data_IF_925277233832
#
_entry.id   IF_925277233832
#
_cell.length_a   1.000
_cell.length_b   1.000
_cell.length_c   1.000
_cell.angle_alpha   90.00
_cell.angle_beta   90.00
_cell.angle_gamma   90.00
#
_symmetry.space_group_name_H-M   'P 1'
#
loop_
_entity.id
_entity.type
_entity.pdbx_description
1 polymer ?
#
# COMPACT_ATOMS: atom_id res chain seq x y z
N UNK A 1 -40.46 63.11 58.07
CA UNK A 1 -39.90 62.78 56.82
C UNK A 1 -39.00 62.06 56.57
N UNK A 2 -38.98 60.19 56.49
CA UNK A 2 -38.38 59.41 56.59
C UNK A 2 -37.92 58.99 55.35
N UNK A 3 -37.17 58.93 55.21
CA UNK A 3 -36.42 58.56 53.81
C UNK A 3 -35.75 57.56 54.07
N UNK A 4 -36.78 56.11 53.55
CA UNK A 4 -35.82 55.22 53.34
C UNK A 4 -34.70 54.46 52.29
N UNK A 5 -33.72 54.52 52.32
CA UNK A 5 -32.88 54.34 51.78
C UNK A 5 -33.01 52.72 51.09
N UNK A 6 -33.06 52.14 50.06
CA UNK A 6 -32.90 51.24 49.67
C UNK A 6 -31.44 50.73 49.04
N UNK A 7 -30.99 49.57 49.84
CA UNK A 7 -29.75 49.12 49.33
C UNK A 7 -30.46 48.06 48.31
N UNK A 8 -29.50 47.84 47.49
CA UNK A 8 -30.08 46.82 46.00
C UNK A 8 -28.38 45.99 45.83
N UNK A 9 -28.81 44.64 46.92
CA UNK A 9 -27.87 43.42 46.84
C UNK A 9 -27.59 43.44 45.39
N UNK A 10 -26.49 43.50 44.22
CA UNK A 10 -25.80 42.85 43.36
C UNK A 10 -25.17 41.64 43.78
N UNK A 11 -25.56 40.47 43.81
CA UNK A 11 -25.46 39.47 43.70
C UNK A 11 -24.44 38.92 42.13
N UNK A 12 -23.04 38.96 42.34
CA UNK A 12 -22.35 38.48 41.03
C UNK A 12 -21.71 36.92 41.52
N UNK A 13 -22.87 36.67 40.63
CA UNK A 13 -22.61 34.80 40.59
C UNK A 13 -21.00 34.60 39.33
N UNK A 14 -20.40 34.23 40.04
CA UNK A 14 -18.98 33.89 39.58
C UNK A 14 -18.84 32.50 39.48
N UNK A 15 -19.38 31.75 38.38
CA UNK A 15 -19.53 30.25 37.83
C UNK A 15 -17.61 29.94 37.59
N UNK A 16 -17.37 29.54 38.51
CA UNK A 16 -16.24 28.66 38.70
C UNK A 16 -16.25 27.71 37.83
N UNK A 17 -16.29 27.52 35.99
CA UNK A 17 -15.45 26.79 35.87
C UNK A 17 -14.87 25.71 36.23
N UNK A 18 -15.01 24.76 36.71
CA UNK A 18 -13.89 23.46 37.00
C UNK A 18 -13.45 23.01 35.67
N UNK A 19 -12.91 23.50 35.43
CA UNK A 19 -12.03 22.23 34.35
C UNK A 19 -11.42 21.09 34.86
N UNK A 20 -12.17 19.88 34.86
CA UNK A 20 -11.57 18.68 35.56
C UNK A 20 -10.37 18.71 34.45
N UNK A 21 -8.80 18.87 35.09
CA UNK A 21 -8.04 18.33 34.17
C UNK A 21 -7.62 16.65 34.23
N UNK A 22 -8.40 16.05 33.22
CA UNK A 22 -7.76 14.70 32.88
C UNK A 22 -6.47 14.60 32.66
N UNK A 23 -5.84 13.45 33.81
CA UNK A 23 -4.65 13.27 33.87
C UNK A 23 -4.94 11.40 33.64
N UNK A 24 -3.62 11.17 32.52
CA UNK A 24 -3.31 10.33 32.50
C UNK A 24 -2.07 9.63 32.94
N UNK A 25 -1.21 8.76 33.57
CA UNK A 25 -0.26 7.93 33.78
C UNK A 25 0.24 6.94 32.93
N UNK A 26 1.02 6.82 32.31
CA UNK A 26 1.47 6.02 31.60
C UNK A 26 3.36 5.66 32.22
N UNK A 27 2.90 4.17 32.93
CA UNK A 27 3.93 3.49 33.29
C UNK A 27 4.51 2.68 32.43
N UNK A 28 6.15 2.73 31.88
CA UNK A 28 7.03 2.13 31.11
C UNK A 28 7.72 1.18 32.25
N UNK A 29 7.61 -0.35 31.92
CA UNK A 29 8.24 -1.42 32.78
C UNK A 29 9.34 -1.79 31.80
N UNK A 30 10.55 -0.94 31.71
CA UNK A 30 12.31 -0.73 30.99
C UNK A 30 12.83 -1.97 31.44
N UNK A 31 12.43 -2.58 32.64
CA UNK A 31 12.76 -4.28 32.90
C UNK A 31 12.06 -5.46 32.50
N UNK A 32 11.20 -5.00 31.66
CA UNK A 32 10.92 -6.15 30.96
C UNK A 32 10.51 -6.02 29.53
N UNK A 33 11.10 -7.02 28.96
CA UNK A 33 11.60 -7.00 27.65
C UNK A 33 10.30 -7.75 27.11
N UNK A 34 9.93 -6.58 25.94
CA UNK A 34 8.73 -7.63 25.10
C UNK A 34 9.04 -7.93 23.79
N UNK A 35 7.98 -7.88 23.25
CA UNK A 35 8.27 -8.73 21.52
C UNK A 35 8.97 -7.24 21.01
N UNK A 36 9.52 -7.54 19.86
CA UNK A 36 10.23 -6.59 19.43
C UNK A 36 9.03 -6.02 18.11
N UNK A 37 8.68 -4.65 17.98
CA UNK A 37 7.74 -4.47 17.07
C UNK A 37 8.64 -4.10 15.72
N UNK A 38 7.96 -4.85 14.85
CA UNK A 38 8.94 -5.29 13.71
C UNK A 38 8.91 -3.95 13.01
N UNK A 39 9.88 -3.38 12.30
CA UNK A 39 9.72 -2.10 11.55
C UNK A 39 8.74 -1.61 10.25
N UNK A 40 8.26 -2.88 10.00
CA UNK A 40 7.34 -3.19 8.77
C UNK A 40 5.76 -2.22 9.31
N UNK A 41 5.61 -2.29 10.49
CA UNK A 41 4.13 -1.39 10.78
C UNK A 41 4.29 -0.04 10.02
N UNK A 42 5.71 0.37 10.26
CA UNK A 42 5.73 2.02 9.75
C UNK A 42 5.71 2.01 8.24
N UNK A 43 5.60 1.19 7.38
CA UNK A 43 5.29 0.79 5.95
C UNK A 43 4.17 2.11 5.51
N UNK A 44 4.33 2.66 4.12
CA UNK A 44 3.46 3.16 3.39
C UNK A 44 2.80 2.87 2.25
N UNK A 45 1.85 3.70 1.93
CA UNK A 45 0.97 3.13 0.57
C UNK A 45 0.77 4.27 -0.33
N UNK A 46 1.35 3.23 -1.62
CA UNK A 46 0.93 4.56 -2.65
C UNK A 46 0.10 3.96 -4.16
N UNK A 47 -0.71 4.54 -3.75
CA UNK A 47 -1.88 3.98 -4.48
C UNK A 47 -2.59 5.03 -6.15
N UNK A 48 -2.41 4.86 -6.87
CA UNK A 48 -3.27 5.46 -7.81
C UNK A 48 -4.75 5.99 -7.88
N UNK A 49 -4.53 6.90 -6.47
CA UNK A 49 -5.83 7.63 -6.01
C UNK A 49 -5.65 8.85 -6.08
N UNK A 50 -6.72 9.83 -6.66
CA UNK A 50 -6.50 11.18 -6.87
C UNK A 50 -5.25 11.59 -7.15
N UNK A 51 -4.07 12.69 -6.28
CA UNK A 51 -2.88 13.27 -6.69
C UNK A 51 -2.10 12.22 -6.15
N UNK A 52 -2.70 10.86 -5.50
CA UNK A 52 -1.14 10.29 -4.83
C UNK A 52 -0.17 10.58 -5.75
N UNK A 53 0.16 9.46 -7.17
CA UNK A 53 1.43 9.09 -7.87
C UNK A 53 0.84 10.51 -8.54
N UNK A 54 0.38 10.58 -9.32
CA UNK A 54 0.57 11.89 -10.51
C UNK A 54 0.34 13.24 -10.24
N UNK A 55 1.14 13.91 -9.83
CA UNK A 55 1.00 15.54 -9.38
C UNK A 55 1.54 15.43 -7.85
N UNK A 56 1.39 14.17 -7.16
CA UNK A 56 1.99 13.92 -5.75
C UNK A 56 3.38 13.51 -5.92
N UNK A 57 3.45 12.10 -6.19
CA UNK A 57 4.54 11.20 -5.68
C UNK A 57 5.61 11.25 -7.24
N UNK A 58 4.87 11.75 -8.45
CA UNK A 58 5.48 11.68 -9.53
C UNK A 58 5.46 12.61 -10.65
N UNK A 59 5.91 13.52 -10.76
CA UNK A 59 5.99 14.61 -11.61
C UNK A 59 6.17 14.48 -13.14
N UNK A 60 7.13 13.56 -13.10
CA UNK A 60 8.35 13.28 -14.49
C UNK A 60 9.45 13.89 -14.53
N UNK A 61 10.31 13.42 -15.30
CA UNK A 61 11.53 13.79 -15.06
C UNK A 61 11.80 15.08 -16.11
N UNK A 62 10.61 15.75 -16.98
CA UNK A 62 10.65 16.90 -17.66
C UNK A 62 9.79 17.92 -17.02
N UNK A 63 9.54 17.56 -15.68
CA UNK A 63 8.19 18.79 -15.05
C UNK A 63 9.02 19.95 -14.62
N UNK A 64 8.63 21.44 -14.73
CA UNK A 64 9.40 22.15 -13.83
C UNK A 64 9.06 22.47 -12.41
N UNK A 65 8.10 21.17 -11.62
CA UNK A 65 8.17 20.71 -10.66
C UNK A 65 9.70 20.47 -10.08
N UNK A 66 10.11 21.13 -9.21
CA UNK A 66 11.25 20.11 -8.40
C UNK A 66 11.27 19.05 -8.24
N UNK A 67 11.81 18.29 -8.97
CA UNK A 67 11.80 16.34 -8.92
C UNK A 67 13.54 16.09 -9.08
N UNK A 68 13.44 14.61 -8.84
CA UNK A 68 14.74 13.95 -8.42
C UNK A 68 14.23 12.65 -9.75
N UNK A 69 14.71 12.75 -10.78
CA UNK A 69 14.92 11.63 -11.63
C UNK A 69 12.56 11.44 -12.08
N UNK A 70 12.04 12.66 -11.81
CA UNK A 70 10.55 12.65 -11.89
C UNK A 70 9.79 12.26 -10.66
N UNK A 71 10.90 12.11 -9.96
CA UNK A 71 10.17 11.63 -8.02
C UNK A 71 10.06 13.26 -7.53
N UNK A 72 8.82 13.90 -6.80
CA UNK A 72 8.81 15.06 -6.44
C UNK A 72 9.60 15.51 -5.36
N UNK A 73 10.70 16.10 -5.25
CA UNK A 73 11.63 16.13 -4.49
C UNK A 73 11.36 16.63 -2.85
N UNK A 74 9.83 17.12 -2.59
CA UNK A 74 9.71 17.27 -1.48
C UNK A 74 9.06 16.44 -0.70
N UNK A 75 8.29 15.31 -1.22
CA UNK A 75 7.18 13.85 -1.44
C UNK A 75 9.25 12.97 -1.35
N UNK A 76 9.69 13.02 -2.03
CA UNK A 76 11.07 12.02 -1.83
C UNK A 76 11.65 12.59 -0.25
N UNK A 77 12.06 13.38 -0.52
CA UNK A 77 12.96 13.17 0.96
C UNK A 77 12.00 12.98 2.15
N UNK A 78 10.68 13.66 2.08
CA UNK A 78 10.19 13.45 3.16
C UNK A 78 9.60 11.80 4.04
N UNK A 79 9.50 11.22 2.66
CA UNK A 79 9.49 9.48 2.36
C UNK A 79 11.25 8.80 3.18
N UNK A 80 11.97 9.87 2.50
CA UNK A 80 13.60 9.39 3.07
C UNK A 80 13.78 10.05 3.95
N UNK A 81 13.09 10.60 5.04
CA UNK A 81 12.95 10.86 6.35
C UNK A 81 12.48 10.49 7.42
N UNK A 82 11.64 10.11 7.12
CA UNK A 82 10.34 9.06 7.59
C UNK A 82 11.06 7.28 7.26
N UNK A 83 12.09 7.19 6.90
CA UNK A 83 13.09 6.02 6.78
C UNK A 83 12.02 4.60 6.65
N UNK A 84 10.94 4.90 5.92
CA UNK A 84 9.97 4.28 5.35
C UNK A 84 10.73 2.91 4.97
N UNK A 85 9.78 1.73 5.75
CA UNK A 85 10.70 0.16 5.56
C UNK A 85 10.08 0.01 4.72
N UNK A 86 9.02 -0.27 4.14
CA UNK A 86 8.37 -0.44 3.39
C UNK A 86 7.31 -0.07 2.33
N UNK A 87 7.17 -0.22 0.79
CA UNK A 87 6.17 1.02 0.62
C UNK A 87 5.48 -0.03 -0.34
N UNK A 88 4.25 0.04 -0.85
CA UNK A 88 3.39 -0.92 -1.36
C UNK A 88 2.66 0.05 -2.56
N UNK A 89 2.70 -0.93 -3.76
CA UNK A 89 1.79 0.30 -4.69
C UNK A 89 1.66 -1.23 -5.56
N UNK A 90 0.64 -1.07 -6.83
CA UNK A 90 0.29 0.04 -6.86
C UNK A 90 -1.19 0.65 -6.68
N UNK A 91 -1.51 -0.21 -5.88
CA UNK A 91 -2.99 0.22 -4.63
C UNK A 91 -3.53 -0.71 -4.03
N UNK A 92 -4.62 -0.19 -3.50
CA UNK A 92 -5.60 -1.12 -3.31
C UNK A 92 -6.53 -1.73 -4.43
N UNK A 93 -7.47 -0.97 -4.55
CA UNK A 93 -8.75 -1.99 -5.56
C UNK A 93 -7.99 -1.53 -6.93
N UNK A 94 -7.23 0.00 -6.92
CA UNK A 94 -6.49 -0.06 -8.58
C UNK A 94 -6.03 -1.40 -8.48
N UNK A 95 -5.00 -1.35 -7.64
CA UNK A 95 -4.68 -3.04 -7.92
C UNK A 95 -4.95 -4.09 -9.02
N UNK A 96 -6.22 -4.65 -8.67
CA UNK A 96 -6.85 -5.76 -9.52
C UNK A 96 -7.62 -5.15 -10.40
N UNK A 97 -7.01 -3.96 -11.51
CA UNK A 97 -7.80 -3.79 -12.53
C UNK A 97 -6.32 -2.92 -12.92
N UNK A 98 -5.21 -2.71 -12.56
CA UNK A 98 -4.20 -2.70 -13.35
C UNK A 98 -3.12 -4.12 -14.01
N UNK A 99 -3.19 -3.70 -15.15
CA UNK A 99 -2.16 -4.62 -16.40
C UNK A 99 -0.65 -4.05 -16.23
N UNK A 100 0.24 -4.91 -15.18
CA UNK A 100 1.88 -4.27 -15.65
C UNK A 100 2.29 -4.02 -16.60
N UNK A 101 2.36 -4.67 -17.90
CA UNK A 101 2.72 -4.57 -18.41
C UNK A 101 2.14 -3.67 -19.84
N UNK A 102 1.70 -2.57 -18.98
CA UNK A 102 1.07 -1.16 -19.72
C UNK A 102 1.74 -0.19 -18.92
N UNK A 103 2.35 -0.68 -17.75
CA UNK A 103 3.31 0.48 -17.37
C UNK A 103 4.75 -0.39 -17.41
N UNK A 104 5.45 -0.19 -18.04
CA UNK A 104 6.86 -1.00 -18.92
C UNK A 104 7.31 -0.08 -20.31
N UNK A 105 8.45 -0.36 -20.43
CA UNK A 105 8.83 0.23 -21.69
C UNK A 105 8.82 1.60 -21.94
N UNK A 106 9.19 2.30 -23.08
CA UNK A 106 8.72 3.53 -23.56
C UNK A 106 8.01 4.40 -23.26
N UNK A 107 7.75 5.71 -22.36
CA UNK A 107 6.45 5.97 -21.74
C UNK A 107 5.77 6.46 -22.30
N UNK A 108 5.65 6.96 -24.02
CA UNK A 108 5.46 7.29 -25.24
C UNK A 108 4.66 6.52 -25.54
N UNK A 109 4.82 5.50 -25.31
CA UNK A 109 4.39 4.36 -26.07
C UNK A 109 3.26 3.29 -25.07
N UNK A 110 3.15 3.56 -23.82
CA UNK A 110 2.40 3.27 -22.76
C UNK A 110 0.50 3.13 -23.07
N UNK A 111 -0.23 2.94 -22.76
CA UNK A 111 -1.43 2.80 -23.12
C UNK A 111 -1.68 3.41 -21.59
N UNK A 112 -3.40 4.22 -22.22
CA UNK A 112 -3.75 4.84 -21.01
C UNK A 112 -5.12 4.01 -20.57
N UNK A 113 -5.57 4.16 -19.31
CA UNK A 113 -6.32 3.17 -18.64
C UNK A 113 -7.20 4.11 -18.29
N UNK A 114 -8.78 3.71 -17.93
CA UNK A 114 -9.65 4.46 -16.98
C UNK A 114 -9.47 3.81 -15.01
N UNK A 115 -9.12 5.13 -14.71
CA UNK A 115 -9.25 4.64 -13.06
C UNK A 115 -10.55 4.11 -12.80
N UNK A 116 -10.93 2.88 -12.81
CA UNK A 116 -12.91 3.34 -12.61
C UNK A 116 -13.12 3.31 -11.06
N UNK A 117 -12.03 3.15 -10.39
CA UNK A 117 -12.18 3.17 -8.33
C UNK A 117 -12.07 4.49 -7.97
N UNK A 118 -11.71 5.40 -8.69
CA UNK A 118 -11.20 6.40 -8.23
C UNK A 118 -11.34 7.48 -9.23
N UNK A 119 -12.51 7.81 -9.37
CA UNK A 119 -12.85 9.10 -10.03
C UNK A 119 -13.26 9.49 -11.75
N UNK A 120 -13.15 7.79 -12.30
CA UNK A 120 -13.14 7.61 -13.57
C UNK A 120 -11.89 8.65 -14.57
N UNK A 121 -10.69 8.81 -13.67
CA UNK A 121 -9.48 9.44 -14.26
C UNK A 121 -9.33 8.80 -15.00
N UNK A 122 -8.26 9.55 -16.27
CA UNK A 122 -7.12 8.88 -16.77
C UNK A 122 -5.91 8.35 -16.28
N UNK A 123 -5.35 7.42 -16.02
CA UNK A 123 -3.91 6.80 -15.59
C UNK A 123 -3.11 6.98 -17.31
N UNK A 124 -1.98 7.53 -17.20
CA UNK A 124 -0.54 7.29 -18.68
C UNK A 124 0.07 6.35 -18.46
N UNK A 125 -0.14 5.65 -17.13
CA UNK A 125 0.98 4.92 -17.10
C UNK A 125 2.45 4.93 -17.30
N UNK A 126 2.63 6.14 -17.28
CA UNK A 126 4.00 6.86 -16.54
C UNK A 126 4.69 6.69 -15.58
N UNK A 127 4.11 5.97 -14.56
CA UNK A 127 4.43 5.77 -13.21
C UNK A 127 4.36 4.53 -13.37
N UNK A 128 5.33 3.17 -13.55
CA UNK A 128 4.91 1.85 -13.40
C UNK A 128 5.76 1.19 -13.10
N UNK A 129 6.23 0.00 -12.90
CA UNK A 129 7.22 -1.11 -12.42
C UNK A 129 8.35 -0.77 -12.65
N UNK A 130 8.80 -0.06 -13.05
CA UNK A 130 10.33 0.82 -13.08
C UNK A 130 10.89 1.81 -12.38
N UNK A 131 9.56 2.82 -12.44
CA UNK A 131 9.94 3.94 -11.50
C UNK A 131 9.31 3.70 -10.01
N UNK A 132 8.38 2.83 -9.83
CA UNK A 132 8.43 1.87 -9.01
C UNK A 132 9.24 1.42 -7.80
N UNK A 133 9.97 0.47 -8.42
CA UNK A 133 11.16 -0.38 -8.06
C UNK A 133 12.27 0.84 -7.69
N UNK A 134 12.93 1.54 -8.38
CA UNK A 134 13.88 2.31 -8.65
C UNK A 134 13.56 3.53 -7.41
N UNK A 135 12.09 4.12 -7.00
CA UNK A 135 11.94 4.62 -5.53
C UNK A 135 12.52 4.11 -4.96
N UNK A 136 12.16 2.61 -4.45
CA UNK A 136 12.32 1.70 -3.56
C UNK A 136 13.65 1.14 -3.39
N UNK A 137 14.37 1.34 -4.65
CA UNK A 137 16.10 1.57 -4.61
C UNK A 137 16.28 2.40 -3.59
N UNK A 138 16.33 3.81 -4.27
CA UNK A 138 16.92 5.30 -3.84
C UNK A 138 16.60 5.39 -2.20
N UNK A 139 15.13 5.03 -1.90
CA UNK A 139 14.65 5.43 -1.10
C UNK A 139 15.18 4.37 0.57
N UNK A 140 15.61 2.84 -0.25
CA UNK A 140 16.67 1.76 0.69
C UNK A 140 15.06 0.94 1.57
N UNK A 141 13.82 1.30 1.02
CA UNK A 141 12.81 0.32 1.19
C UNK A 141 12.39 -0.59 0.91
N UNK A 142 11.58 -2.12 1.24
CA UNK A 142 11.48 -3.08 0.68
C UNK A 142 10.00 -2.97 -0.49
N UNK A 143 10.42 -3.37 -1.61
CA UNK A 143 8.88 -3.00 -2.16
C UNK A 143 7.90 -4.15 -1.71
N UNK A 144 6.75 -3.53 -1.95
CA UNK A 144 5.31 -4.29 -1.63
C UNK A 144 4.41 -4.19 -2.83
N UNK A 145 4.30 -5.20 -3.60
CA UNK A 145 3.97 -5.52 -4.84
C UNK A 145 2.13 -6.01 -4.97
N UNK A 146 1.68 -5.41 -5.45
CA UNK A 146 0.00 -5.66 -4.96
C UNK A 146 -0.43 -6.55 -6.17
N UNK A 147 -0.45 -7.69 -6.37
CA UNK A 147 -1.09 -8.63 -7.79
C UNK A 147 -2.40 -8.84 -8.20
N UNK A 148 -2.41 -8.29 -9.32
CA UNK A 148 -3.85 -8.43 -9.99
C UNK A 148 -4.47 -9.91 -9.91
N UNK A 149 -5.12 -9.93 -9.15
CA UNK A 149 -6.43 -11.07 -9.17
C UNK A 149 -7.83 -11.21 -9.32
N UNK A 150 -8.01 -9.56 -9.81
CA UNK A 150 -9.32 -9.38 -10.06
C UNK A 150 -9.78 -9.72 -11.73
N UNK A 151 -9.09 -8.41 -12.09
CA UNK A 151 -9.33 -8.63 -13.92
C UNK A 151 -8.25 -9.67 -14.45
N UNK A 152 -7.03 -9.59 -13.94
CA UNK A 152 -5.78 -10.14 -14.40
C UNK A 152 -5.75 -12.10 -14.67
N UNK A 153 -4.95 -12.44 -14.90
CA UNK A 153 -4.58 -13.43 -14.53
C UNK A 153 -3.46 -14.04 -14.07
N UNK A 154 -3.44 -15.48 -13.74
CA UNK A 154 -2.12 -16.47 -13.01
C UNK A 154 -0.74 -15.85 -14.23
N UNK A 155 -1.35 -16.48 -15.30
CA UNK A 155 -0.14 -16.24 -16.25
C UNK A 155 1.15 -14.27 -16.27
N UNK A 156 0.04 -13.43 -15.58
CA UNK A 156 0.22 -12.23 -16.08
C UNK A 156 1.21 -11.73 -14.56
N UNK A 157 0.45 -12.64 -13.37
CA UNK A 157 1.43 -12.14 -12.12
C UNK A 157 2.41 -13.10 -12.57
N UNK A 158 2.29 -14.70 -12.65
CA UNK A 158 4.10 -14.87 -12.91
C UNK A 158 4.92 -14.69 -13.49
N UNK A 159 4.78 -13.95 -15.19
CA UNK A 159 4.99 -13.00 -15.81
C UNK A 159 5.57 -11.71 -14.91
N UNK A 160 5.11 -11.31 -14.46
CA UNK A 160 5.59 -9.73 -13.88
C UNK A 160 6.36 -10.28 -12.33
N UNK A 161 6.14 -11.50 -11.98
CA UNK A 161 7.28 -11.72 -10.78
C UNK A 161 8.80 -12.31 -11.48
N UNK A 162 8.96 -12.91 -12.70
CA UNK A 162 9.32 -13.06 -13.29
C UNK A 162 10.51 -11.73 -14.26
N UNK A 163 9.94 -10.94 -14.55
CA UNK A 163 10.12 -9.55 -14.97
C UNK A 163 10.94 -9.01 -13.67
N UNK A 164 10.42 -9.15 -12.56
CA UNK A 164 11.19 -7.97 -11.60
C UNK A 164 12.41 -9.02 -11.15
N UNK A 165 12.18 -10.26 -11.05
CA UNK A 165 13.25 -11.17 -10.32
C UNK A 165 14.17 -11.92 -10.68
N UNK A 166 14.16 -12.44 -12.13
CA UNK A 166 15.22 -13.00 -12.66
C UNK A 166 15.68 -12.88 -13.23
N UNK A 167 16.96 -13.08 -12.82
CA UNK A 167 18.47 -12.70 -13.57
C UNK A 167 18.73 -13.05 -14.72
N UNK A 168 18.54 -14.47 -14.67
CA UNK A 168 18.64 -15.46 -15.90
C UNK A 168 18.58 -15.09 -17.52
N UNK A 169 18.56 -16.07 -18.31
CA UNK A 169 18.04 -15.36 -19.79
C UNK A 169 16.71 -15.94 -20.15
N UNK A 170 15.60 -15.53 -18.88
CA UNK A 170 14.71 -16.03 -19.50
C UNK A 170 13.31 -14.76 -20.46
N UNK A 171 12.81 -15.00 -21.04
CA UNK A 171 12.13 -14.22 -22.11
C UNK A 171 11.48 -12.40 -21.16
N UNK A 172 11.06 -12.60 -20.09
CA UNK A 172 11.34 -11.62 -19.15
C UNK A 172 12.34 -11.10 -18.84
N UNK A 173 12.78 -11.67 -18.55
CA UNK A 173 14.30 -10.92 -17.57
C UNK A 173 15.06 -10.34 -19.01
N UNK A 174 15.09 -10.69 -20.43
CA UNK A 174 15.30 -10.17 -21.69
C UNK A 174 14.29 -9.27 -21.79
N UNK A 175 13.27 -9.10 -21.63
CA UNK A 175 12.48 -8.08 -22.29
C UNK A 175 12.79 -6.79 -20.74
N UNK A 176 12.99 -7.44 -19.74
CA UNK A 176 13.09 -5.99 -18.66
C UNK A 176 14.51 -5.27 -19.24
N UNK A 177 15.57 -6.02 -19.16
CA UNK A 177 16.73 -5.46 -20.17
C UNK A 177 16.52 -4.58 -21.43
N UNK A 178 15.52 -5.31 -22.17
CA UNK A 178 15.14 -3.93 -23.31
C UNK A 178 14.37 -2.69 -22.74
N UNK A 179 14.16 -2.85 -21.96
CA UNK A 179 12.91 -2.09 -21.15
C UNK A 179 14.37 -1.13 -20.06
N UNK A 180 15.79 -1.26 -20.27
CA UNK A 180 16.89 -0.06 -19.93
C UNK A 180 17.52 -1.08 -18.60
N UNK A 181 17.11 -1.82 -18.01
CA UNK A 181 17.51 -2.64 -16.70
C UNK A 181 17.65 -4.05 -16.79
N UNK A 182 19.27 -4.12 -16.25
CA UNK A 182 20.06 -5.21 -16.35
C UNK A 182 19.43 -6.39 -15.59
N UNK A 183 19.88 -5.62 -14.10
CA UNK A 183 19.46 -6.34 -13.15
C UNK A 183 18.48 -6.36 -12.43
N UNK A 184 18.10 -7.24 -12.31
CA UNK A 184 16.94 -8.20 -11.11
C UNK A 184 16.61 -6.90 -10.27
N UNK A 185 15.59 -6.25 -9.91
CA UNK A 185 15.05 -5.98 -8.28
C UNK A 185 15.06 -7.18 -7.75
N UNK A 186 15.56 -6.86 -6.20
CA UNK A 186 14.79 -7.31 -4.76
C UNK A 186 13.21 -7.51 -4.64
N UNK A 187 12.87 -8.25 -4.64
CA UNK A 187 10.95 -7.76 -4.31
C UNK A 187 10.61 -9.14 -3.22
N UNK A 188 10.39 -8.32 -1.57
CA UNK A 188 10.21 -9.54 -1.05
C UNK A 188 8.90 -9.54 -1.00
N UNK A 189 8.16 -8.72 -0.82
CA UNK A 189 6.74 -9.08 -0.07
C UNK A 189 5.54 -8.46 -1.91
N UNK A 190 4.99 -9.81 -2.09
CA UNK A 190 4.21 -10.11 -3.35
C UNK A 190 2.66 -10.10 -2.20
N UNK A 191 1.49 -9.04 -2.77
CA UNK A 191 0.16 -9.38 -2.11
C UNK A 191 -0.42 -10.15 -3.34
N UNK A 192 -1.18 -11.40 -3.32
CA UNK A 192 -2.16 -12.07 -3.44
C UNK A 192 -3.47 -11.48 -3.90
N UNK A 193 -4.11 -10.47 -4.70
CA UNK A 193 -5.13 -9.73 -4.53
C UNK A 193 -4.97 -9.13 -3.68
N UNK A 194 -6.24 -7.88 -3.64
CA UNK A 194 -6.69 -6.57 -2.44
C UNK A 194 -8.12 -7.05 -2.39
N UNK A 195 -8.62 -6.73 -1.04
CA UNK A 195 -9.86 -6.73 -0.78
C UNK A 195 -10.53 -7.39 -1.94
N UNK A 196 -10.59 -8.65 -2.06
CA UNK A 196 -10.84 -9.65 -2.61
C UNK A 196 -12.57 -10.11 -2.31
N UNK A 197 -12.95 -9.57 -1.34
CA UNK A 197 -14.23 -9.98 -0.90
C UNK A 197 -14.91 -8.56 -1.12
N UNK A 198 -14.24 -7.03 -1.88
CA UNK A 198 -15.05 -6.18 -2.47
C UNK A 198 -14.56 -5.85 -4.05
N UNK A 199 -14.08 -4.64 -4.00
CA UNK A 199 -13.53 -3.66 -5.10
C UNK A 199 -12.02 -4.91 -5.90
N UNK A 200 -11.84 -6.26 -5.13
CA UNK A 200 -10.84 -7.13 -5.90
C UNK A 200 -11.47 -7.94 -6.34
N UNK A 201 -12.82 -7.81 -6.75
CA UNK A 201 -13.39 -9.14 -7.35
C UNK A 201 -14.81 -9.50 -6.64
N UNK A 202 -15.44 -8.86 -5.31
CA UNK A 202 -16.68 -9.77 -4.79
C UNK A 202 -16.35 -11.18 -5.13
N UNK A 203 -15.57 -11.60 -4.46
CA UNK A 203 -15.54 -13.15 -3.95
C UNK A 203 -16.32 -13.61 -2.68
N UNK A 204 -16.16 -14.67 -2.94
CA UNK A 204 -16.88 -15.66 -1.54
C UNK A 204 -15.24 -16.06 -0.97
N UNK A 205 -15.19 -16.27 0.39
CA UNK A 205 -13.49 -16.65 0.65
C UNK A 205 -13.32 -18.06 0.04
N UNK A 206 -14.01 -18.98 -0.09
CA UNK A 206 -13.49 -20.21 -0.64
C UNK A 206 -13.29 -20.04 -2.05
N UNK A 207 -13.63 -19.20 -3.12
CA UNK A 207 -12.93 -19.08 -4.40
C UNK A 207 -12.22 -18.30 -4.58
N UNK A 208 -11.53 -17.22 -3.43
CA UNK A 208 -10.38 -16.82 -3.50
C UNK A 208 -9.33 -17.57 -3.05
N UNK A 209 -9.64 -18.50 -1.55
CA UNK A 209 -8.86 -18.95 -1.34
C UNK A 209 -8.08 -20.00 -2.33
N UNK A 210 -8.98 -21.01 -3.48
CA UNK A 210 -8.99 -21.27 -4.57
C UNK A 210 -8.23 -20.67 -5.77
N UNK A 211 -7.92 -19.46 -5.60
CA UNK A 211 -7.45 -18.19 -6.63
C UNK A 211 -5.99 -18.20 -6.33
N UNK A 212 -6.02 -17.73 -4.88
CA UNK A 212 -4.79 -17.56 -3.81
C UNK A 212 -3.76 -18.68 -4.12
N UNK A 213 -4.37 -20.04 -3.89
CA UNK A 213 -3.83 -21.01 -4.01
C UNK A 213 -2.95 -21.12 -5.24
N UNK A 214 -3.82 -21.01 -6.78
CA UNK A 214 -3.32 -20.94 -8.15
C UNK A 214 -2.17 -20.09 -8.12
N UNK A 215 -2.61 -18.70 -7.95
CA UNK A 215 -1.73 -17.66 -8.22
C UNK A 215 -0.27 -18.05 -7.77
N UNK A 216 -0.73 -18.16 -6.01
CA UNK A 216 0.84 -18.06 -5.75
C UNK A 216 1.55 -19.46 -5.81
N UNK A 217 1.29 -20.93 -6.15
CA UNK A 217 1.96 -21.64 -7.18
C UNK A 217 2.34 -21.43 -8.48
N UNK A 218 2.59 -20.66 -9.14
CA UNK A 218 3.27 -19.95 -10.57
C UNK A 218 3.95 -18.77 -9.68
N UNK A 219 3.67 -17.85 -8.82
CA UNK A 219 4.59 -16.60 -8.52
C UNK A 219 5.66 -17.47 -7.60
N UNK A 220 6.89 -17.83 -8.61
CA UNK A 220 8.02 -18.23 -8.17
C UNK A 220 9.12 -17.73 -7.51
N UNK A 221 10.50 -18.36 -6.48
CA UNK A 221 11.24 -17.53 -6.40
C UNK A 221 12.05 -17.58 -7.91
N UNK A 222 13.14 -16.85 -7.59
CA UNK A 222 13.87 -16.38 -9.30
C UNK A 222 15.28 -16.32 -8.12
N UNK A 223 16.40 -16.97 -8.68
CA UNK A 223 18.14 -16.35 -8.38
C UNK A 223 17.98 -16.01 -6.85
N UNK A 224 17.38 -16.81 -6.46
CA UNK A 224 17.55 -16.36 -4.92
C UNK A 224 16.84 -15.04 -3.94
N UNK A 225 16.22 -14.46 -4.94
CA UNK A 225 15.24 -13.94 -4.48
C UNK A 225 13.70 -14.60 -3.54
N UNK A 226 13.70 -14.53 -2.24
CA UNK A 226 12.36 -15.29 -2.14
C UNK A 226 11.33 -14.08 -1.65
N UNK A 227 10.54 -14.51 -2.17
CA UNK A 227 9.24 -13.86 -1.76
C UNK A 227 8.15 -14.59 -0.54
N UNK A 228 7.66 -12.71 -0.23
CA UNK A 228 6.85 -13.37 0.97
C UNK A 228 5.67 -12.91 0.51
N UNK A 229 4.66 -13.95 -0.02
CA UNK A 229 3.32 -13.93 -0.19
C UNK A 229 1.89 -13.40 0.67
N UNK A 230 1.45 -12.91 0.31
CA UNK A 230 0.49 -12.11 1.35
C UNK A 230 -1.35 -12.34 0.72
N UNK A 231 -1.86 -13.59 1.38
CA UNK A 231 -3.46 -13.45 1.12
C UNK A 231 -4.09 -12.49 1.34
N UNK A 232 -4.97 -11.61 0.33
CA UNK A 232 -6.01 -10.46 1.21
C UNK A 232 -7.01 -11.03 2.11
N UNK A 233 -6.65 -10.46 2.98
CA UNK A 233 -7.42 -11.09 4.60
C UNK A 233 -8.92 -10.00 4.19
N UNK A 234 -9.49 -10.29 5.77
CA UNK A 234 -10.65 -10.11 5.57
C UNK A 234 -11.19 -8.32 5.50
N UNK A 235 -12.12 -8.01 5.67
CA UNK A 235 -13.03 -6.58 6.19
C UNK A 235 -13.33 -7.02 8.05
N UNK A 236 -12.97 -5.77 7.94
CA UNK A 236 -13.22 -6.15 9.46
C UNK A 236 -12.95 -6.46 10.23
N UNK A 237 -14.81 -7.47 10.69
CA UNK A 237 -14.64 -8.62 11.39
C UNK A 237 -15.10 -9.41 10.99
N UNK A 238 -14.75 -10.01 9.65
CA UNK A 238 -15.46 -10.97 8.78
C UNK A 238 -14.25 -12.32 9.22
N UNK A 239 -14.74 -13.00 10.62
CA UNK A 239 -14.00 -14.10 10.82
C UNK A 239 -13.60 -14.99 10.02
N UNK A 240 -15.69 -15.27 9.20
CA UNK A 240 -15.52 -16.38 8.31
C UNK A 240 -14.38 -17.16 7.14
N UNK A 241 -14.41 -15.15 6.79
CA UNK A 241 -13.29 -14.99 5.54
C UNK A 241 -12.01 -15.55 6.07
N UNK A 242 -11.63 -15.05 7.34
CA UNK A 242 -9.63 -15.50 7.80
C UNK A 242 -9.65 -16.84 8.21
N UNK A 243 -11.38 -17.56 8.50
CA UNK A 243 -11.20 -19.05 8.80
C UNK A 243 -11.19 -19.74 7.55
N UNK A 244 -11.29 -19.59 6.91
CA UNK A 244 -11.93 -20.42 5.47
C UNK A 244 -10.66 -19.91 4.90
N UNK A 245 -9.90 -18.94 4.49
CA UNK A 245 -8.53 -19.10 3.89
C UNK A 245 -7.31 -19.74 5.21
N UNK A 246 -7.96 -19.32 6.43
CA UNK A 246 -6.79 -20.11 7.06
C UNK A 246 -6.75 -22.06 7.20
N UNK A 247 -7.93 -22.59 6.93
CA UNK A 247 -8.22 -23.74 6.82
C UNK A 247 -7.75 -24.22 5.33
N UNK A 248 -8.14 -23.43 4.58
CA UNK A 248 -8.03 -23.96 3.13
C UNK A 248 -6.13 -23.64 2.76
N UNK A 249 -6.08 -22.52 3.23
CA UNK A 249 -4.45 -21.93 2.23
C UNK A 249 -3.97 -21.43 3.59
N UNK A 250 -3.85 -22.05 4.69
CA UNK A 250 -3.11 -20.85 5.63
C UNK A 250 -1.43 -21.60 5.56
N UNK A 251 -1.19 -22.96 5.23
CA UNK A 251 0.13 -23.42 5.32
C UNK A 251 0.63 -23.35 3.70
N UNK A 252 0.45 -22.04 3.20
CA UNK A 252 0.74 -21.72 1.96
C UNK A 252 1.04 -20.35 1.58
N UNK A 253 0.63 -19.73 2.56
CA UNK A 253 0.29 -17.99 2.68
C UNK A 253 1.75 -17.54 3.78
N UNK A 254 2.22 -16.12 4.02
CA UNK A 254 3.54 -16.33 4.85
C UNK A 254 2.75 -15.08 5.31
N UNK A 255 1.54 -13.97 5.08
CA UNK A 255 1.16 -13.34 5.91
C UNK A 255 -0.52 -13.24 5.13
N UNK A 256 -1.17 -12.43 5.80
CA UNK A 256 -2.78 -12.15 5.89
C UNK A 256 -2.77 -10.69 6.12
N UNK A 257 -3.30 -9.94 4.98
CA UNK A 257 -3.89 -8.72 5.24
C UNK A 257 -4.60 -8.67 5.59
N UNK A 258 -5.11 -7.62 6.89
CA UNK A 258 -6.40 -7.39 7.33
C UNK A 258 -6.53 -5.56 7.29
N UNK A 259 -7.86 -5.35 6.68
CA UNK A 259 -8.48 -4.39 6.48
C UNK A 259 -9.43 -4.11 7.65
N UNK A 260 -9.32 -3.07 8.30
CA UNK A 260 -10.02 -2.77 9.64
C UNK A 260 -10.36 -1.06 9.64
N UNK A 261 -11.59 -0.39 9.22
CA UNK A 261 -11.83 0.49 9.31
C UNK A 261 -12.61 0.81 10.52
N UNK A 262 -11.74 2.09 11.43
CA UNK A 262 -13.12 2.70 12.11
C UNK A 262 -13.72 3.97 11.59
N UNK A 263 -15.01 4.19 12.30
CA UNK A 263 -15.30 5.33 11.36
C UNK A 263 -16.00 6.28 12.11
N UNK A 264 -16.40 7.47 12.75
CA UNK A 264 -16.75 7.95 13.76
C UNK A 264 -18.14 8.97 12.81
#
# INVERSE_FOLDING_TARGET
MNTKLFISSIFLSTSLSLFAQKSATITLHTDQSGQIIPKEIYGQFAEHLGTCIYGGLWVGENSDIPNINGYRTDVFNALKELRVPVLRWPGGCFADEYHWMDGIGPKENRPKMVNNNWGGTIEDNSFGTHEFLNLCEMLGCEPYISGNVGSGTVEELAKWVEYMTSEGDSPMARLRRQNGRDKAWKVKYLGVGNESWGCGGSMRPEYYADLYRRYSTYCRNYDGNSLFKIASGASDYDYNWTKVLMDRVGGRMHGLSLHYYTVD
#
